data_IF_852165105257
#
_entry.id   IF_852165105257
#
_cell.length_a   1.000
_cell.length_b   1.000
_cell.length_c   1.000
_cell.angle_alpha   90.00
_cell.angle_beta   90.00
_cell.angle_gamma   90.00
#
_symmetry.space_group_name_H-M   'P 1'
#
loop_
_entity.id
_entity.type
_entity.pdbx_description
1 polymer ?
#
# COMPACT_ATOMS: atom_id res chain seq x y z
N UNK A 1 14.60 -51.52 4.85
CA UNK A 1 15.21 -51.07 5.92
C UNK A 1 16.14 -50.10 5.03
N UNK A 2 15.78 -48.29 5.38
CA UNK A 2 17.13 -47.38 5.08
C UNK A 2 17.65 -46.94 4.01
N UNK A 3 17.64 -46.55 3.15
CA UNK A 3 18.83 -45.64 2.44
C UNK A 3 18.11 -44.14 2.44
N UNK A 4 18.83 -43.27 3.02
CA UNK A 4 18.41 -42.22 3.69
C UNK A 4 18.77 -41.02 2.29
N UNK A 5 17.94 -39.93 2.44
CA UNK A 5 18.00 -38.47 1.67
C UNK A 5 19.16 -38.16 1.68
N UNK A 6 19.96 -37.65 0.86
CA UNK A 6 20.60 -36.79 0.43
C UNK A 6 20.22 -35.39 0.41
N UNK A 7 20.05 -34.70 1.31
CA UNK A 7 19.08 -33.51 1.17
C UNK A 7 20.99 -32.24 1.36
N UNK A 8 21.38 -31.81 0.12
CA UNK A 8 22.33 -30.71 -0.16
C UNK A 8 21.86 -29.41 0.84
N UNK A 9 21.67 -29.52 2.36
CA UNK A 9 21.18 -27.76 3.06
C UNK A 9 22.90 -26.76 2.53
N UNK A 10 22.22 -26.01 1.72
CA UNK A 10 23.24 -24.73 1.20
C UNK A 10 23.15 -23.61 2.03
N UNK A 11 23.74 -23.75 3.13
CA UNK A 11 23.95 -22.71 4.40
C UNK A 11 24.62 -21.20 3.53
N UNK A 12 23.99 -20.58 3.11
CA UNK A 12 24.41 -19.20 2.37
C UNK A 12 24.45 -18.00 3.81
N UNK A 13 26.26 -17.75 3.84
CA UNK A 13 26.85 -17.80 5.41
C UNK A 13 26.06 -16.23 5.39
N UNK A 14 25.35 -15.78 6.30
CA UNK A 14 24.69 -14.69 6.44
C UNK A 14 25.27 -13.68 6.81
N UNK A 15 26.97 -13.62 7.42
CA UNK A 15 28.16 -12.83 7.62
C UNK A 15 28.80 -11.61 6.74
N UNK A 16 28.34 -12.90 5.29
CA UNK A 16 28.92 -12.17 3.95
C UNK A 16 27.98 -11.22 3.26
N UNK A 17 26.48 -11.46 3.70
CA UNK A 17 25.30 -10.70 2.93
C UNK A 17 25.44 -9.14 3.79
N UNK A 18 25.59 -9.68 5.50
CA UNK A 18 25.57 -8.20 5.90
C UNK A 18 26.95 -7.05 5.78
N UNK A 19 28.11 -7.99 5.52
CA UNK A 19 29.06 -7.30 5.03
C UNK A 19 28.97 -6.28 3.67
N UNK A 20 28.30 -7.31 2.92
CA UNK A 20 28.11 -6.58 1.46
C UNK A 20 27.54 -5.16 1.71
N UNK A 21 26.33 -5.29 2.09
CA UNK A 21 24.83 -4.84 2.49
C UNK A 21 25.64 -3.32 3.10
N UNK A 22 26.75 -3.57 3.97
CA UNK A 22 26.92 -2.44 5.00
C UNK A 22 28.15 -1.80 4.02
N UNK A 23 28.80 -2.38 3.34
CA UNK A 23 29.96 -1.78 2.10
C UNK A 23 28.84 -0.98 1.10
N UNK A 24 28.24 -1.81 0.60
CA UNK A 24 27.11 -0.56 -0.45
C UNK A 24 26.35 0.43 0.35
N UNK A 25 25.98 0.28 1.38
CA UNK A 25 25.31 1.90 2.20
C UNK A 25 26.47 2.40 2.77
N UNK A 26 27.91 1.91 3.19
CA UNK A 26 29.15 2.83 3.40
C UNK A 26 29.49 3.80 2.22
N UNK A 27 29.64 2.95 1.17
CA UNK A 27 29.35 3.51 -0.15
C UNK A 27 28.87 4.55 -0.55
N UNK A 28 27.22 4.10 -0.60
CA UNK A 28 26.39 5.21 -0.86
C UNK A 28 26.35 6.13 -0.20
N UNK A 29 26.63 6.62 1.16
CA UNK A 29 26.54 7.55 1.97
C UNK A 29 27.96 8.30 1.64
N UNK A 30 29.48 7.98 1.47
CA UNK A 30 30.52 8.92 1.28
C UNK A 30 30.35 9.33 -0.24
N UNK A 31 29.56 8.54 -1.61
CA UNK A 31 29.38 9.30 -2.67
C UNK A 31 28.25 10.18 -2.51
N UNK A 32 27.47 9.59 -1.72
CA UNK A 32 26.13 10.92 -1.35
C UNK A 32 26.83 12.09 -0.88
N UNK A 33 27.70 11.72 0.01
CA UNK A 33 28.38 13.18 0.57
C UNK A 33 29.23 13.77 -0.38
N UNK A 34 29.96 13.09 -1.00
CA UNK A 34 30.89 14.01 -2.34
C UNK A 34 30.13 14.42 -3.81
N UNK A 35 28.85 14.06 -3.51
CA UNK A 35 27.92 14.38 -4.72
C UNK A 35 27.93 15.60 -4.06
N UNK A 36 26.99 15.93 -2.57
CA UNK A 36 26.75 17.22 -1.91
C UNK A 36 27.66 18.02 -2.17
N UNK A 37 28.97 18.27 -1.66
CA UNK A 37 30.16 18.44 -1.31
C UNK A 37 30.86 19.15 -2.38
N UNK A 38 30.75 19.12 -3.65
CA UNK A 38 31.43 19.74 -5.03
C UNK A 38 30.51 19.95 -6.14
N UNK A 39 28.83 20.25 -5.47
CA UNK A 39 27.60 21.11 -5.75
C UNK A 39 28.49 22.97 -5.21
N UNK A 40 29.30 23.29 -5.78
CA UNK A 40 29.82 24.97 -5.40
C UNK A 40 28.74 25.45 -5.16
N UNK A 41 28.20 26.05 -4.08
CA UNK A 41 27.68 26.75 -3.68
C UNK A 41 28.21 28.30 -3.77
N UNK A 42 29.05 28.33 -4.45
CA UNK A 42 29.73 29.32 -5.31
C UNK A 42 28.86 29.88 -6.68
N UNK A 43 28.62 28.86 -7.14
CA UNK A 43 27.41 28.09 -7.73
C UNK A 43 26.51 29.32 -7.87
N UNK A 44 26.17 29.36 -6.64
CA UNK A 44 25.00 30.03 -6.48
C UNK A 44 24.65 31.22 -6.48
N UNK A 45 26.62 31.99 -6.40
CA UNK A 45 26.12 33.41 -6.28
C UNK A 45 26.50 34.19 -7.40
N UNK A 46 26.57 33.83 -8.39
CA UNK A 46 27.07 34.35 -9.86
C UNK A 46 26.17 34.58 -10.46
N UNK A 47 26.67 36.20 -10.80
CA UNK A 47 25.53 37.06 -11.28
C UNK A 47 24.40 36.67 -12.78
N UNK A 48 24.43 36.04 -13.54
CA UNK A 48 23.84 35.30 -14.46
C UNK A 48 22.47 34.60 -14.66
N UNK A 49 21.44 35.36 -14.17
CA UNK A 49 20.14 35.02 -13.36
C UNK A 49 19.37 33.93 -14.38
N UNK A 50 19.46 33.63 -15.68
CA UNK A 50 19.02 32.18 -16.56
C UNK A 50 20.46 31.13 -16.52
N UNK A 51 21.27 30.96 -16.74
CA UNK A 51 21.81 29.58 -16.37
C UNK A 51 21.52 28.93 -14.94
N UNK A 52 21.07 29.48 -14.19
CA UNK A 52 21.56 29.44 -12.58
C UNK A 52 20.42 28.72 -12.19
N UNK A 53 19.26 29.04 -12.34
CA UNK A 53 17.90 27.74 -12.41
C UNK A 53 18.07 26.73 -12.71
N UNK A 54 19.02 25.93 -14.23
CA UNK A 54 18.58 25.26 -14.51
C UNK A 54 19.62 23.92 -13.80
N UNK A 55 20.81 24.40 -13.57
CA UNK A 55 22.25 23.95 -12.49
C UNK A 55 21.90 23.56 -10.34
N UNK A 56 20.36 23.79 -10.43
CA UNK A 56 19.54 23.54 -8.90
C UNK A 56 19.21 22.50 -9.35
N UNK A 57 17.98 22.39 -10.38
CA UNK A 57 17.36 21.22 -10.99
C UNK A 57 17.97 19.90 -10.46
N UNK A 58 19.25 19.39 -11.11
CA UNK A 58 19.62 18.50 -10.27
C UNK A 58 19.38 17.65 -8.91
N UNK A 59 20.06 18.81 -8.10
CA UNK A 59 20.20 18.79 -6.56
C UNK A 59 18.71 18.60 -6.40
N UNK A 60 17.41 19.08 -6.55
CA UNK A 60 16.12 19.30 -6.18
C UNK A 60 15.77 17.84 -6.58
N UNK A 61 16.37 17.38 -7.38
CA UNK A 61 15.84 16.16 -8.14
C UNK A 61 16.71 14.76 -7.00
N UNK A 62 17.65 14.66 -6.78
CA UNK A 62 18.61 14.01 -5.82
C UNK A 62 17.69 13.90 -3.93
N UNK A 63 17.10 15.43 -4.08
CA UNK A 63 16.15 15.71 -2.95
C UNK A 63 14.97 15.01 -2.70
N UNK A 64 14.25 15.33 -4.06
CA UNK A 64 12.96 14.35 -4.41
C UNK A 64 13.39 12.86 -4.18
N UNK A 65 14.19 12.20 -4.59
CA UNK A 65 14.31 10.99 -4.89
C UNK A 65 14.85 10.20 -3.27
N UNK A 66 15.84 11.04 -3.01
CA UNK A 66 15.87 10.31 -1.68
C UNK A 66 14.82 10.55 -0.13
N UNK A 67 13.78 11.41 -0.29
CA UNK A 67 12.46 11.63 0.44
C UNK A 67 11.80 10.24 -0.15
N UNK A 68 11.04 9.86 -1.39
CA UNK A 68 10.84 9.17 -1.85
C UNK A 68 11.13 7.58 -1.88
N UNK A 69 12.30 7.47 -1.26
CA UNK A 69 12.64 6.15 -0.68
C UNK A 69 12.64 6.00 0.91
N UNK A 70 12.51 7.29 1.18
CA UNK A 70 12.39 7.20 3.09
C UNK A 70 10.31 6.90 2.73
N UNK A 71 9.76 7.40 2.02
CA UNK A 71 8.64 7.10 1.66
C UNK A 71 7.99 5.95 1.26
N UNK A 72 9.15 5.24 0.46
CA UNK A 72 8.66 4.03 0.30
C UNK A 72 9.36 2.71 1.51
N UNK A 73 10.22 2.84 2.14
CA UNK A 73 10.33 2.51 3.13
C UNK A 73 9.41 2.44 4.28
N UNK A 74 8.89 3.58 4.69
CA UNK A 74 7.65 3.78 5.43
C UNK A 74 6.70 3.23 4.78
N UNK A 75 6.32 2.89 3.90
CA UNK A 75 5.20 2.12 2.88
C UNK A 75 5.30 0.55 3.37
N UNK A 76 6.83 0.18 3.38
CA UNK A 76 6.61 -1.57 3.77
C UNK A 76 6.88 -1.91 5.47
N UNK A 77 6.30 -0.84 5.91
CA UNK A 77 6.76 -0.69 7.64
C UNK A 77 4.79 -0.57 8.57
N UNK A 78 4.38 -1.79 8.72
CA UNK A 78 4.43 -3.09 8.88
C UNK A 78 4.47 -4.11 8.42
N UNK A 79 5.67 -5.08 8.16
CA UNK A 79 5.74 -6.28 6.97
C UNK A 79 4.89 -7.29 6.55
N UNK A 80 3.11 -6.83 6.40
CA UNK A 80 2.73 -7.87 6.69
C UNK A 80 1.99 -9.15 5.54
N UNK A 81 3.05 -9.77 4.54
CA UNK A 81 3.03 -10.65 3.61
C UNK A 81 1.98 -11.76 3.61
N UNK A 82 0.98 -11.67 4.94
CA UNK A 82 0.25 -12.90 4.75
C UNK A 82 -1.61 -12.04 4.66
N UNK A 83 -1.37 -10.80 5.08
CA UNK A 83 -2.92 -9.94 5.14
C UNK A 83 -3.03 -9.15 3.72
N UNK A 84 -4.21 -10.05 3.06
CA UNK A 84 -4.06 -9.33 1.82
C UNK A 84 -4.80 -7.89 1.75
N UNK A 85 -5.39 -7.58 2.89
CA UNK A 85 -6.08 -6.09 3.11
C UNK A 85 -4.35 -5.10 3.01
N UNK A 86 -3.00 -5.59 4.03
CA UNK A 86 -2.29 -5.27 3.92
C UNK A 86 -1.38 -5.11 2.45
N UNK A 87 -1.51 -5.70 2.20
CA UNK A 87 -1.51 -6.52 0.62
C UNK A 87 -1.40 -5.22 -0.68
N UNK A 88 -2.43 -5.08 -0.60
CA UNK A 88 -3.39 -4.33 -1.80
C UNK A 88 -3.35 -2.53 -1.48
N UNK A 89 -3.47 -2.84 -0.09
CA UNK A 89 -2.60 -1.51 0.46
C UNK A 89 -1.16 -0.36 0.32
N UNK A 90 -1.08 -1.60 0.22
CA UNK A 90 0.71 -1.68 0.17
C UNK A 90 1.23 -1.08 -1.10
N UNK A 91 0.68 -2.19 -2.05
CA UNK A 91 0.60 -1.74 -3.47
C UNK A 91 0.02 -0.36 -3.90
N UNK A 92 -1.01 -0.27 -3.60
CA UNK A 92 -1.92 1.18 -4.31
C UNK A 92 -1.07 2.16 -3.30
N UNK A 93 -0.76 2.32 -2.26
CA UNK A 93 0.07 3.35 -1.50
C UNK A 93 1.66 3.86 -2.53
N UNK A 94 2.32 2.30 -2.45
CA UNK A 94 3.33 2.45 -3.61
C UNK A 94 3.45 3.45 -4.24
N UNK A 95 2.12 2.16 -5.77
CA UNK A 95 1.80 3.26 -6.66
C UNK A 95 2.01 4.72 -6.51
N UNK A 96 0.87 4.99 -5.72
CA UNK A 96 1.08 6.49 -5.49
C UNK A 96 1.87 7.00 -5.10
N UNK A 97 3.39 6.75 -5.09
CA UNK A 97 4.50 7.54 -4.86
C UNK A 97 5.61 7.35 -5.79
N UNK A 98 5.48 6.47 -6.21
CA UNK A 98 6.15 6.19 -7.59
C UNK A 98 6.38 7.67 -8.17
N UNK A 99 5.37 7.83 -8.26
CA UNK A 99 5.39 9.36 -9.92
C UNK A 99 6.71 10.48 -9.21
N UNK A 100 6.89 10.61 -7.97
CA UNK A 100 7.97 11.64 -7.09
C UNK A 100 9.02 11.35 -7.23
N UNK A 101 9.20 9.91 -7.08
CA UNK A 101 10.44 8.99 -7.36
C UNK A 101 10.92 9.59 -9.11
N UNK A 102 10.06 9.15 -10.15
CA UNK A 102 10.26 8.87 -11.72
C UNK A 102 10.58 10.81 -11.75
N UNK A 103 9.55 11.91 -10.92
CA UNK A 103 9.98 13.34 -11.38
C UNK A 103 11.70 13.47 -10.65
N UNK A 104 11.74 13.11 -9.40
CA UNK A 104 12.81 13.67 -9.20
C UNK A 104 14.02 12.86 -9.95
N UNK A 105 14.08 11.52 -11.04
CA UNK A 105 15.13 11.07 -11.98
C UNK A 105 14.67 12.03 -13.03
N UNK A 106 13.41 12.25 -13.42
CA UNK A 106 13.29 13.66 -14.83
C UNK A 106 14.12 14.47 -14.11
N UNK A 107 14.21 15.33 -13.74
CA UNK A 107 15.37 16.51 -12.84
C UNK A 107 16.84 16.05 -12.72
N UNK A 108 17.23 14.78 -12.23
CA UNK A 108 18.73 14.27 -12.42
C UNK A 108 19.00 14.75 -13.94
N UNK A 109 18.24 13.92 -14.43
CA UNK A 109 18.17 13.57 -15.97
C UNK A 109 18.71 14.95 -17.29
N UNK A 110 18.16 16.13 -16.60
CA UNK A 110 18.14 17.58 -17.31
C UNK A 110 19.90 17.72 -17.51
N UNK A 111 20.52 17.19 -16.67
CA UNK A 111 21.96 17.50 -16.71
C UNK A 111 22.47 16.96 -17.16
N UNK A 112 22.19 15.52 -18.03
CA UNK A 112 22.51 14.55 -18.47
C UNK A 112 22.83 14.54 -20.25
N UNK A 113 21.37 15.47 -20.29
CA UNK A 113 21.31 15.65 -21.63
C UNK A 113 21.55 17.14 -22.29
N UNK A 114 22.01 18.24 -21.57
CA UNK A 114 22.33 19.62 -22.04
C UNK A 114 23.89 19.72 -21.57
N UNK A 115 24.46 19.20 -20.57
CA UNK A 115 25.73 19.04 -20.19
C UNK A 115 26.89 18.47 -21.68
N UNK A 116 27.70 19.11 -22.03
CA UNK A 116 28.65 18.14 -23.25
C UNK A 116 29.42 16.82 -22.25
N UNK A 117 29.03 15.23 -23.17
CA UNK A 117 29.49 14.35 -22.50
C UNK A 117 31.08 14.42 -21.95
N UNK A 118 31.64 15.12 -22.35
CA UNK A 118 33.33 15.36 -21.77
C UNK A 118 33.55 15.81 -20.54
N UNK A 119 32.60 16.50 -19.80
CA UNK A 119 32.43 16.45 -18.18
C UNK A 119 31.86 15.78 -17.41
N UNK A 120 31.50 14.50 -17.91
CA UNK A 120 30.91 13.28 -16.99
C UNK A 120 31.46 12.64 -16.56
N UNK A 121 32.23 12.62 -14.82
CA UNK A 121 32.51 12.17 -13.97
C UNK A 121 32.22 10.85 -14.24
N UNK A 122 33.33 9.77 -14.26
CA UNK A 122 32.93 7.94 -14.00
C UNK A 122 31.89 7.79 -12.75
N UNK A 123 32.02 8.39 -12.42
CA UNK A 123 30.92 7.80 -10.81
C UNK A 123 29.81 7.76 -11.28
N UNK A 124 29.28 9.28 -11.89
CA UNK A 124 28.29 9.37 -12.36
C UNK A 124 27.30 8.24 -13.02
N UNK A 125 28.33 8.17 -14.27
CA UNK A 125 28.05 7.16 -15.06
C UNK A 125 27.61 5.67 -14.79
N UNK A 126 28.60 5.75 -13.40
CA UNK A 126 28.54 4.50 -12.56
C UNK A 126 26.99 4.33 -12.29
N UNK A 127 27.05 5.47 -11.38
CA UNK A 127 25.33 5.59 -10.54
C UNK A 127 24.28 5.61 -11.95
N UNK A 128 24.45 6.48 -13.13
CA UNK A 128 23.47 6.48 -13.87
C UNK A 128 22.76 4.65 -14.65
N UNK A 129 24.07 3.74 -14.75
CA UNK A 129 23.79 2.28 -15.45
C UNK A 129 23.32 1.47 -14.02
N UNK A 130 23.76 2.30 -12.53
CA UNK A 130 22.97 1.10 -11.84
C UNK A 130 20.93 1.58 -12.05
N UNK A 131 20.85 2.85 -11.95
CA UNK A 131 19.86 3.23 -11.60
C UNK A 131 19.04 2.75 -13.07
N UNK A 132 19.78 2.54 -14.23
CA UNK A 132 19.08 2.26 -15.10
C UNK A 132 18.55 0.82 -15.14
N UNK A 133 19.48 -0.38 -14.48
CA UNK A 133 18.86 -1.84 -14.76
C UNK A 133 17.80 -1.19 -13.25
N UNK A 134 17.94 -0.73 -12.24
CA UNK A 134 16.93 -0.48 -11.16
C UNK A 134 15.34 -0.62 -11.69
N UNK A 135 15.53 0.85 -12.57
CA UNK A 135 13.98 0.88 -13.49
C UNK A 135 13.34 0.09 -14.04
N UNK A 136 14.27 -0.74 -15.02
CA UNK A 136 14.18 -1.74 -15.28
C UNK A 136 13.41 -3.58 -14.77
N UNK A 137 13.86 -3.65 -13.65
CA UNK A 137 13.88 -4.72 -12.66
C UNK A 137 12.62 -3.95 -11.85
N UNK A 138 11.92 -2.64 -11.34
CA UNK A 138 11.11 -1.93 -10.78
C UNK A 138 9.98 -2.17 -11.76
N UNK A 139 9.90 -1.99 -13.23
CA UNK A 139 9.11 -2.18 -14.02
C UNK A 139 8.42 -3.29 -14.39
N UNK A 140 9.35 -4.40 -14.47
CA UNK A 140 8.83 -6.29 -14.13
C UNK A 140 8.85 -6.42 -13.19
N UNK A 141 8.63 -5.76 -12.17
CA UNK A 141 8.16 -6.09 -10.44
C UNK A 141 7.03 -5.67 -10.55
N UNK A 142 6.39 -4.29 -10.94
CA UNK A 142 5.36 -3.61 -11.15
C UNK A 142 4.29 -4.40 -12.31
N UNK A 143 4.91 -5.24 -13.30
CA UNK A 143 4.26 -5.78 -14.36
C UNK A 143 3.79 -6.97 -13.14
N UNK A 144 4.60 -7.68 -12.77
CA UNK A 144 4.41 -9.17 -11.51
C UNK A 144 3.18 -9.09 -10.76
N UNK A 145 3.25 -7.81 -9.93
CA UNK A 145 2.52 -7.26 -9.06
C UNK A 145 0.73 -7.11 -9.94
N UNK A 146 0.35 -7.20 -11.30
CA UNK A 146 -1.06 -7.21 -11.83
C UNK A 146 -1.57 -8.17 -11.28
N UNK A 147 -1.36 -10.13 -11.51
CA UNK A 147 -1.77 -10.82 -11.15
C UNK A 147 -2.07 -10.89 -9.82
N UNK A 148 -1.01 -10.17 -8.75
CA UNK A 148 -0.99 -10.42 -7.59
C UNK A 148 -2.17 -9.91 -7.01
N UNK A 149 -2.08 -8.73 -7.48
CA UNK A 149 -3.82 -7.43 -6.82
C UNK A 149 -4.62 -8.11 -7.37
N UNK A 150 -5.08 -8.96 -8.49
CA UNK A 150 -6.39 -9.54 -8.51
C UNK A 150 -6.83 -10.73 -7.67
N UNK A 151 -5.61 -11.72 -7.32
CA UNK A 151 -5.55 -12.55 -6.55
C UNK A 151 -6.02 -12.15 -5.13
N UNK A 152 -5.37 -11.04 -4.54
CA UNK A 152 -5.64 -10.66 -3.32
C UNK A 152 -6.70 -9.84 -2.93
N UNK A 153 -7.59 -9.13 -4.43
CA UNK A 153 -8.72 -8.64 -4.11
C UNK A 153 -9.67 -9.63 -4.36
N UNK A 154 -9.34 -10.81 -4.98
CA UNK A 154 -10.45 -11.95 -4.72
C UNK A 154 -10.83 -12.60 -3.30
N UNK A 155 -9.44 -12.77 -2.62
CA UNK A 155 -8.66 -13.31 -1.06
C UNK A 155 -9.73 -12.48 -0.43
N UNK A 156 -9.52 -11.26 -0.21
CA UNK A 156 -9.92 -9.73 0.06
C UNK A 156 -11.01 -10.17 0.74
N UNK A 157 -12.20 -9.95 -1.03
CA UNK A 157 -13.88 -10.11 -1.00
C UNK A 157 -14.28 -10.98 -0.32
N UNK A 158 -13.40 -12.53 -0.57
CA UNK A 158 -14.39 -13.32 0.42
C UNK A 158 -13.84 -13.67 1.61
N UNK A 159 -12.57 -12.96 1.93
CA UNK A 159 -12.80 -12.94 3.63
C UNK A 159 -13.85 -12.05 4.05
N UNK A 160 -14.29 -10.54 3.55
CA UNK A 160 -15.21 -9.47 4.17
C UNK A 160 -16.22 -10.55 3.79
N UNK A 161 -17.07 -10.95 2.42
CA UNK A 161 -18.17 -11.72 2.72
C UNK A 161 -18.06 -12.66 3.73
N UNK A 162 -17.31 -13.40 4.16
CA UNK A 162 -17.26 -14.93 5.13
C UNK A 162 -17.35 -13.72 6.46
N UNK A 163 -16.90 -12.70 6.38
CA UNK A 163 -17.00 -12.09 7.98
C UNK A 163 -18.40 -11.41 8.33
N UNK A 164 -18.76 -10.84 7.38
CA UNK A 164 -20.06 -10.27 7.11
C UNK A 164 -21.19 -10.79 7.14
N UNK A 165 -21.21 -12.13 6.44
CA UNK A 165 -22.24 -13.27 6.41
C UNK A 165 -22.07 -13.72 8.25
N UNK A 166 -20.75 -13.98 8.62
CA UNK A 166 -20.48 -14.63 9.96
C UNK A 166 -21.63 -13.54 11.07
N UNK A 167 -20.98 -12.31 11.23
CA UNK A 167 -22.07 -11.23 12.08
C UNK A 167 -23.20 -11.27 11.67
N UNK A 168 -23.71 -11.00 10.40
CA UNK A 168 -25.36 -11.10 10.07
C UNK A 168 -25.94 -12.35 10.62
N UNK A 169 -25.54 -13.68 10.60
CA UNK A 169 -26.29 -15.16 11.12
C UNK A 169 -25.89 -15.15 12.53
N UNK A 170 -24.70 -14.88 13.23
CA UNK A 170 -24.45 -14.29 14.67
C UNK A 170 -25.85 -13.42 15.06
N UNK A 171 -25.98 -12.50 14.45
CA UNK A 171 -26.76 -10.94 15.25
C UNK A 171 -28.24 -11.73 14.85
N UNK A 172 -28.96 -12.53 13.74
CA UNK A 172 -29.97 -13.30 13.45
C UNK A 172 -30.21 -14.47 14.28
N UNK A 173 -29.21 -14.72 14.87
CA UNK A 173 -29.41 -16.08 16.21
C UNK A 173 -29.68 -15.23 17.21
N UNK A 174 -29.43 -14.39 17.57
CA UNK A 174 -29.59 -13.84 18.61
C UNK A 174 -30.77 -13.01 18.77
N UNK A 175 -31.07 -12.41 17.56
CA UNK A 175 -32.90 -11.90 17.34
C UNK A 175 -33.92 -13.35 17.76
N UNK A 176 -33.45 -14.52 17.07
CA UNK A 176 -34.11 -15.51 16.87
C UNK A 176 -34.22 -16.35 18.59
N UNK A 177 -33.01 -16.14 19.04
CA UNK A 177 -33.03 -16.54 20.87
C UNK A 177 -33.59 -15.88 21.49
N UNK A 178 -33.69 -14.41 21.45
CA UNK A 178 -34.82 -13.15 21.95
C UNK A 178 -36.15 -13.56 21.57
N UNK A 179 -36.64 -13.63 20.33
CA UNK A 179 -38.11 -14.00 20.02
C UNK A 179 -38.58 -15.28 20.92
N UNK A 180 -37.53 -16.29 21.03
CA UNK A 180 -38.11 -17.61 21.72
C UNK A 180 -37.95 -17.15 23.03
N UNK A 181 -37.14 -16.65 24.05
CA UNK A 181 -37.52 -16.50 25.15
C UNK A 181 -38.66 -15.50 25.87
N UNK A 182 -38.69 -14.50 24.71
CA UNK A 182 -39.78 -13.17 24.51
C UNK A 182 -41.36 -14.13 24.35
N UNK A 183 -41.36 -15.19 23.86
CA UNK A 183 -42.59 -15.74 23.74
C UNK A 183 -42.15 -16.96 24.79
N UNK A 184 -41.69 -17.47 25.57
CA UNK A 184 -41.66 -18.10 26.87
C UNK A 184 -41.94 -17.73 28.27
N UNK A 185 -41.36 -16.18 27.93
CA UNK A 185 -41.84 -14.80 28.97
C UNK A 185 -40.64 -14.32 29.98
N UNK A 186 -39.70 -14.82 29.68
CA UNK A 186 -38.53 -15.05 30.79
C UNK A 186 -37.35 -14.32 29.59
N UNK A 187 -37.32 -12.81 31.19
CA UNK A 187 -36.38 -11.91 31.29
C UNK A 187 -36.02 -10.88 30.75
N UNK A 188 -36.49 -9.62 31.68
CA UNK A 188 -36.56 -7.78 31.15
C UNK A 188 -35.32 -7.17 30.94
N UNK A 189 -34.10 -8.11 31.17
CA UNK A 189 -32.98 -7.59 31.64
C UNK A 189 -32.27 -7.88 29.64
N UNK A 190 -32.72 -8.98 29.53
CA UNK A 190 -31.81 -9.57 28.05
C UNK A 190 -33.08 -8.73 26.98
N UNK A 191 -34.38 -8.51 27.52
CA UNK A 191 -35.63 -7.09 26.50
C UNK A 191 -34.63 -5.69 26.18
N UNK A 192 -33.78 -5.08 27.28
CA UNK A 192 -33.47 -4.00 27.57
C UNK A 192 -32.11 -3.65 26.82
N UNK A 193 -31.56 -5.14 26.90
CA UNK A 193 -29.71 -5.07 26.41
C UNK A 193 -30.11 -5.23 25.02
N UNK A 194 -30.96 -5.68 24.23
CA UNK A 194 -31.25 -5.79 23.13
C UNK A 194 -31.87 -4.09 22.50
N UNK A 195 -32.95 -3.67 23.00
CA UNK A 195 -33.30 -2.55 22.60
C UNK A 195 -32.25 -1.69 22.54
N UNK A 196 -31.39 -1.71 22.85
CA UNK A 196 -30.01 -0.53 23.53
C UNK A 196 -29.24 -1.45 22.15
N UNK A 197 -29.09 -2.37 21.76
CA UNK A 197 -28.25 -2.46 20.67
C UNK A 197 -28.81 -2.43 19.15
N UNK A 198 -30.80 -2.22 19.51
CA UNK A 198 -30.92 -1.52 17.94
C UNK A 198 -31.39 -0.31 18.10
N UNK A 199 -30.60 0.67 18.97
CA UNK A 199 -30.50 2.41 19.04
C UNK A 199 -31.96 2.48 19.41
N UNK A 200 -33.17 1.83 20.40
CA UNK A 200 -34.38 1.99 20.16
C UNK A 200 -34.33 3.67 21.52
N UNK A 201 -35.03 4.85 21.26
CA UNK A 201 -35.01 5.63 22.19
C UNK A 201 -34.68 5.55 23.78
N UNK A 202 -34.47 6.83 24.31
CA UNK A 202 -33.58 6.22 25.86
C UNK A 202 -35.29 6.27 26.33
N UNK A 203 -36.79 6.87 25.88
CA UNK A 203 -37.71 6.59 26.38
C UNK A 203 -38.82 6.06 25.90
N UNK A 204 -38.18 4.85 25.46
CA UNK A 204 -38.59 3.54 25.27
C UNK A 204 -37.96 2.11 25.86
N UNK A 205 -36.78 2.61 26.50
CA UNK A 205 -35.75 1.37 26.98
C UNK A 205 -36.34 1.76 28.50
N UNK A 206 -37.29 3.01 28.81
CA UNK A 206 -37.31 3.20 30.47
C UNK A 206 -38.90 2.39 30.56
N UNK A 207 -39.73 1.96 29.66
CA UNK A 207 -41.44 1.70 29.34
C UNK A 207 -40.72 0.14 30.51
N UNK A 208 -42.08 -0.10 31.29
CA UNK A 208 -42.45 -1.28 32.05
C UNK A 208 -42.30 -2.55 31.03
N UNK A 209 -41.30 -3.24 31.49
CA UNK A 209 -40.99 -4.78 31.01
C UNK A 209 -42.29 -5.21 30.26
N UNK A 210 -43.64 -5.20 30.25
CA UNK A 210 -44.54 -6.10 29.67
C UNK A 210 -45.04 -5.29 28.25
N UNK A 211 -44.62 -3.51 28.46
CA UNK A 211 -45.01 -2.72 27.15
C UNK A 211 -43.88 -3.15 25.66
N UNK A 212 -43.08 -3.07 26.77
CA UNK A 212 -41.45 -2.81 26.34
C UNK A 212 -41.58 -4.55 25.51
N UNK A 213 -41.64 -5.29 25.76
CA UNK A 213 -41.90 -6.34 25.46
C UNK A 213 -42.73 -6.50 24.14
N UNK A 214 -44.04 -6.06 24.19
CA UNK A 214 -44.89 -5.72 23.14
C UNK A 214 -44.00 -4.74 21.93
N UNK A 215 -43.88 -3.99 22.34
CA UNK A 215 -42.71 -3.04 21.18
C UNK A 215 -41.75 -3.64 20.68
N UNK A 216 -41.08 -4.98 21.32
CA UNK A 216 -40.08 -5.34 20.48
C UNK A 216 -40.85 -6.48 19.69
N UNK A 217 -41.79 -7.14 19.89
CA UNK A 217 -41.94 -8.09 19.24
C UNK A 217 -42.71 -7.72 18.19
N UNK A 218 -43.43 -6.46 17.70
CA UNK A 218 -43.53 -5.69 16.91
C UNK A 218 -42.36 -5.74 15.63
N UNK A 219 -41.82 -5.05 16.33
CA UNK A 219 -40.23 -4.63 15.76
C UNK A 219 -39.38 -5.51 15.53
N UNK A 220 -39.03 -6.77 15.93
CA UNK A 220 -37.99 -7.78 15.40
C UNK A 220 -38.49 -7.93 13.98
N UNK A 221 -39.15 -8.03 13.30
CA UNK A 221 -39.65 -8.10 11.84
C UNK A 221 -38.47 -6.82 11.39
N UNK A 222 -38.60 -5.61 11.80
CA UNK A 222 -37.97 -4.18 10.98
C UNK A 222 -36.04 -4.84 11.38
N UNK A 223 -36.45 -4.91 13.07
CA UNK A 223 -34.66 -5.25 13.32
C UNK A 223 -33.67 -6.13 12.33
N UNK A 224 -34.51 -7.87 11.98
CA UNK A 224 -34.25 -8.35 10.88
C UNK A 224 -34.20 -8.03 9.73
N UNK A 225 -35.00 -6.79 9.41
CA UNK A 225 -35.03 -6.14 7.75
C UNK A 225 -33.35 -5.42 7.99
N UNK A 226 -33.93 -4.60 8.85
CA UNK A 226 -32.72 -3.52 9.37
C UNK A 226 -30.93 -4.33 9.65
N UNK A 227 -30.74 -5.63 10.18
CA UNK A 227 -29.32 -6.32 9.74
C UNK A 227 -28.99 -6.97 8.46
N UNK A 228 -30.43 -7.51 8.12
CA UNK A 228 -29.79 -8.10 6.54
C UNK A 228 -29.46 -6.33 5.61
N UNK A 229 -30.40 -5.12 5.71
CA UNK A 229 -30.16 -4.13 4.81
C UNK A 229 -28.81 -3.63 5.13
N UNK A 230 -28.22 -3.86 6.16
CA UNK A 230 -27.26 -3.03 6.94
C UNK A 230 -25.88 -4.13 6.53
N UNK A 231 -26.21 -5.31 6.40
CA UNK A 231 -24.80 -6.12 6.33
C UNK A 231 -24.83 -6.63 4.42
N UNK A 232 -26.10 -6.23 3.63
CA UNK A 232 -26.05 -6.10 2.30
C UNK A 232 -25.72 -4.58 2.02
N UNK A 233 -25.68 -3.83 2.81
CA UNK A 233 -25.33 -2.03 2.20
C UNK A 233 -23.66 -2.40 2.59
N UNK A 234 -23.45 -2.69 4.11
CA UNK A 234 -21.72 -2.92 4.04
C UNK A 234 -20.86 -3.44 3.28
N UNK A 235 -21.83 -4.72 3.00
CA UNK A 235 -20.93 -5.59 1.84
C UNK A 235 -20.78 -5.56 0.12
N UNK A 236 -21.94 -4.67 0.18
CA UNK A 236 -21.74 -3.75 -1.12
C UNK A 236 -20.41 -2.19 -1.47
N UNK A 237 -20.81 -1.69 -0.30
CA UNK A 237 -20.04 -0.73 -0.05
C UNK A 237 -18.36 -1.06 -0.34
N UNK A 238 -17.71 -2.10 0.77
CA UNK A 238 -16.76 -2.79 0.73
C UNK A 238 -16.40 -3.48 -0.11
N UNK A 239 -17.35 -4.01 -1.13
CA UNK A 239 -16.91 -4.44 -2.37
C UNK A 239 -16.76 -3.28 -3.54
N UNK A 240 -17.18 -2.54 -3.85
CA UNK A 240 -17.13 -1.34 -4.08
C UNK A 240 -16.24 -0.45 -4.11
N UNK A 241 -15.27 -0.21 -2.51
CA UNK A 241 -14.17 0.30 -2.29
C UNK A 241 -12.78 -0.49 -2.66
N UNK A 242 -12.95 -1.83 -2.43
CA UNK A 242 -12.47 -2.84 -2.60
C UNK A 242 -11.58 -2.75 -4.07
N UNK A 243 -12.72 -2.91 -5.16
CA UNK A 243 -12.74 -2.49 -6.65
C UNK A 243 -11.90 -1.18 -6.85
N UNK A 244 -12.42 -0.54 -6.52
CA UNK A 244 -12.19 1.17 -6.78
C UNK A 244 -10.43 1.21 -6.83
N UNK A 245 -9.99 0.62 -5.34
CA UNK A 245 -8.61 0.61 -5.03
C UNK A 245 -7.80 -0.25 -6.12
N UNK A 246 -8.39 -1.33 -6.51
CA UNK A 246 -7.42 -2.39 -7.25
C UNK A 246 -7.85 -1.71 -8.97
N UNK A 247 -8.53 -1.52 -9.10
CA UNK A 247 -8.36 -0.63 -10.62
C UNK A 247 -7.53 0.22 -10.30
N UNK A 248 -7.95 1.47 -9.23
CA UNK A 248 -6.87 2.42 -9.91
C UNK A 248 -5.59 2.05 -9.61
N UNK A 249 -5.36 1.01 -8.92
CA UNK A 249 -3.51 0.57 -8.71
C UNK A 249 -3.04 0.12 -9.90
N UNK A 250 -3.87 -0.82 -10.59
CA UNK A 250 -3.37 -1.49 -12.13
C UNK A 250 -3.48 -0.34 -12.70
N UNK A 251 -4.13 0.62 -12.88
CA UNK A 251 -3.79 1.96 -13.68
C UNK A 251 -2.86 2.70 -13.53
N UNK A 252 -2.30 2.95 -12.40
CA UNK A 252 -1.19 3.43 -11.58
C UNK A 252 0.22 2.47 -12.08
N UNK A 253 0.09 1.29 -11.79
CA UNK A 253 1.13 0.14 -12.42
C UNK A 253 1.29 -0.29 -13.95
N UNK A 254 0.23 0.77 -14.54
CA UNK A 254 0.66 0.14 -16.43
C UNK A 254 1.21 1.67 -16.80
N UNK A 255 0.75 2.96 -16.28
CA UNK A 255 1.34 3.51 -16.87
C UNK A 255 2.55 4.07 -16.25
N UNK A 256 3.16 3.52 -14.86
CA UNK A 256 4.52 3.80 -14.06
C UNK A 256 5.19 2.20 -15.11
N UNK A 257 4.78 1.78 -14.89
CA UNK A 257 5.85 0.34 -15.91
C UNK A 257 6.22 0.81 -17.18
N UNK A 258 4.95 1.32 -18.25
CA UNK A 258 5.44 2.12 -19.50
C UNK A 258 6.27 3.30 -19.65
N UNK A 259 6.19 4.17 -18.32
CA UNK A 259 6.86 5.22 -18.67
C UNK A 259 8.38 4.87 -18.21
N UNK A 260 8.81 3.78 -17.10
CA UNK A 260 9.71 3.23 -16.88
C UNK A 260 10.56 2.16 -18.32
N UNK A 261 9.78 1.37 -18.56
CA UNK A 261 10.57 1.24 -19.85
C UNK A 261 10.89 2.18 -20.97
N UNK A 262 10.27 3.20 -21.04
CA UNK A 262 10.46 4.50 -21.92
C UNK A 262 11.94 4.91 -21.76
N UNK A 263 11.82 5.46 -20.44
CA UNK A 263 13.14 5.89 -19.79
C UNK A 263 14.12 5.04 -20.12
N UNK A 264 14.07 3.82 -19.33
CA UNK A 264 15.40 2.73 -19.69
C UNK A 264 15.53 2.80 -20.94
N UNK A 265 15.08 2.90 -22.01
CA UNK A 265 15.23 2.80 -23.74
C UNK A 265 15.66 4.12 -23.92
N UNK A 266 15.48 4.97 -23.33
CA UNK A 266 16.13 6.69 -23.63
C UNK A 266 17.47 6.56 -23.07
N UNK A 267 17.65 6.18 -22.10
CA UNK A 267 18.51 6.11 -21.76
C UNK A 267 20.04 5.21 -22.21
N UNK A 268 19.08 3.87 -22.39
CA UNK A 268 20.20 2.74 -23.65
C UNK A 268 20.65 3.31 -24.97
N UNK A 269 19.83 4.22 -25.39
CA UNK A 269 20.53 5.01 -26.53
C UNK A 269 21.69 5.75 -25.98
N UNK A 270 21.62 6.31 -24.82
CA UNK A 270 22.95 7.65 -24.56
C UNK A 270 23.97 6.92 -24.20
N UNK A 271 24.13 5.61 -24.19
CA UNK A 271 25.27 4.65 -23.76
C UNK A 271 25.71 3.72 -24.67
N UNK A 272 25.02 3.79 -25.93
CA UNK A 272 25.66 3.66 -27.24
C UNK A 272 26.75 4.58 -27.98
#
# INVERSE_FOLDING_TARGET
MQTLFRVVTHTMNMKKIKRKINLFFSNLSTNFSFLFGRVSLNMALGNNKERHLIGILPIVGYAIVAMSFVDFVSVLFPLQLQNPDWELKTISTFVEQIWAFLIGLGFIFTRYFQENQGDIRSVELFFLRFIRWFILIMAIALLLMIPLVLLDTHRLLSFFNGQISTQKNNALKQVSQLETSLAQGDNPDQVRSFAKALNFPPEVLNLPAPELQKIIKTNIADAKTKITQEAAQTQKQQSINTWKSSVKSIIGIIITSLTSIIIWLKIGKAFK
#
